data_IF_625017559055
#
_entry.id   IF_625017559055
#
_cell.length_a   1.000
_cell.length_b   1.000
_cell.length_c   1.000
_cell.angle_alpha   90.00
_cell.angle_beta   90.00
_cell.angle_gamma   90.00
#
_symmetry.space_group_name_H-M   'P 1'
#
loop_
_entity.id
_entity.type
_entity.pdbx_description
1 polymer ?
#
# COMPACT_ATOMS: atom_id res chain seq x y z
N UNK A 1 16.04 7.65 4.73
CA UNK A 1 15.30 6.54 4.51
C UNK A 1 15.08 6.64 3.16
N UNK A 2 15.26 5.59 2.06
CA UNK A 2 14.87 5.09 1.09
C UNK A 2 13.09 4.37 0.82
N UNK A 3 12.19 4.41 0.60
CA UNK A 3 10.71 3.74 0.48
C UNK A 3 10.45 3.23 -1.16
N UNK A 4 9.89 1.83 -1.03
CA UNK A 4 9.81 1.59 -2.21
C UNK A 4 8.54 0.98 -2.34
N UNK A 5 7.44 0.75 -3.39
CA UNK A 5 6.39 0.05 -3.24
C UNK A 5 6.71 0.34 -5.09
N UNK A 6 5.70 -1.00 -5.22
CA UNK A 6 5.24 -1.33 -6.83
C UNK A 6 6.09 -2.11 -7.79
N UNK A 7 7.11 -2.70 -6.91
CA UNK A 7 8.37 -3.34 -7.21
C UNK A 7 8.01 -5.10 -6.84
N UNK A 8 9.01 -5.80 -7.72
CA UNK A 8 9.10 -7.62 -7.59
C UNK A 8 9.25 -7.96 -5.88
N UNK A 9 9.84 -7.10 -5.25
CA UNK A 9 9.73 -7.33 -3.81
C UNK A 9 8.84 -6.21 -2.93
N UNK A 10 7.96 -5.60 -3.36
CA UNK A 10 7.64 -4.63 -2.66
C UNK A 10 6.50 -4.60 -3.41
N UNK A 11 5.81 -5.46 -3.59
CA UNK A 11 4.09 -5.17 -4.86
C UNK A 11 2.89 -5.49 -3.98
N UNK A 12 1.84 -5.04 -4.91
CA UNK A 12 0.39 -4.92 -4.19
C UNK A 12 -0.13 -6.19 -4.92
N UNK A 13 -0.67 -6.85 -3.35
CA UNK A 13 -2.02 -8.04 -3.89
C UNK A 13 -3.20 -7.92 -3.37
N UNK A 14 -4.29 -8.42 -4.61
CA UNK A 14 -4.24 -8.89 -5.49
C UNK A 14 -3.72 -8.04 -6.36
N UNK A 15 -3.03 -8.23 -7.69
CA UNK A 15 -2.76 -7.37 -8.91
C UNK A 15 -3.93 -6.92 -9.42
N UNK A 16 -5.44 -7.32 -9.61
CA UNK A 16 -6.56 -7.47 -10.07
C UNK A 16 -7.58 -7.56 -8.73
N UNK A 17 -7.77 -6.01 -8.36
CA UNK A 17 -8.55 -5.98 -6.82
C UNK A 17 -9.65 -6.02 -7.31
N UNK A 18 -10.97 -7.21 -6.64
CA UNK A 18 -12.07 -7.51 -6.74
C UNK A 18 -12.89 -6.37 -5.44
N UNK A 19 -14.01 -6.70 -5.64
CA UNK A 19 -14.72 -6.72 -4.61
C UNK A 19 -14.67 -7.35 -3.43
N UNK A 20 -14.72 -6.65 -2.12
CA UNK A 20 -14.79 -7.35 -0.80
C UNK A 20 -13.39 -8.44 -0.71
N UNK A 21 -12.30 -8.06 -1.49
CA UNK A 21 -11.11 -8.09 -1.44
C UNK A 21 -10.27 -7.49 -0.64
N UNK A 22 -9.61 -7.62 0.21
CA UNK A 22 -8.63 -6.84 0.75
C UNK A 22 -7.49 -6.59 -0.27
N UNK A 23 -6.88 -5.53 0.37
CA UNK A 23 -5.48 -5.27 -0.71
C UNK A 23 -4.52 -5.18 -0.02
N UNK A 24 -3.09 -6.27 -0.10
CA UNK A 24 -2.15 -6.48 1.25
C UNK A 24 -1.23 -5.27 -0.29
N UNK A 25 -0.56 -4.13 0.83
CA UNK A 25 0.43 -3.52 0.55
C UNK A 25 2.26 -3.89 0.61
N UNK A 26 2.46 -4.45 0.00
CA UNK A 26 4.53 -4.68 0.45
C UNK A 26 5.35 -3.24 0.20
N UNK A 27 6.04 -3.20 1.33
CA UNK A 27 6.35 -1.69 1.32
C UNK A 27 8.16 -2.24 1.87
N UNK A 28 8.78 -2.22 0.76
CA UNK A 28 10.07 -1.81 1.40
C UNK A 28 10.92 -0.23 1.53
N UNK A 29 11.79 -0.18 2.89
CA UNK A 29 12.71 0.43 3.38
C UNK A 29 13.84 0.14 3.33
N UNK A 30 15.00 1.11 3.34
CA UNK A 30 16.49 1.08 3.57
C UNK A 30 16.56 2.38 4.18
N UNK A 31 17.83 2.08 4.77
CA UNK A 31 18.52 0.92 5.51
C UNK A 31 17.39 0.58 6.99
N UNK A 32 17.86 -1.09 7.30
CA UNK A 32 17.07 -1.32 8.61
C UNK A 32 17.44 -0.13 9.52
N UNK A 33 16.76 0.33 10.14
CA UNK A 33 16.74 1.20 11.42
C UNK A 33 15.36 1.09 12.41
N UNK A 34 16.00 1.41 13.67
CA UNK A 34 15.21 1.66 14.56
C UNK A 34 14.01 3.13 14.63
N UNK A 35 12.99 2.85 14.63
CA UNK A 35 12.13 3.77 14.84
C UNK A 35 11.39 4.17 13.58
N UNK A 36 11.91 3.47 12.80
CA UNK A 36 11.34 3.58 11.65
C UNK A 36 9.65 3.03 11.55
N UNK A 37 8.89 3.95 11.26
CA UNK A 37 7.38 4.08 10.72
C UNK A 37 6.62 4.07 9.35
N UNK A 38 5.97 3.58 8.70
CA UNK A 38 5.62 3.05 7.58
C UNK A 38 3.56 3.10 7.62
N UNK A 39 3.13 4.04 6.81
CA UNK A 39 1.95 4.37 6.81
C UNK A 39 1.62 4.38 5.06
N UNK A 40 0.32 4.06 4.91
CA UNK A 40 -0.57 4.17 3.94
C UNK A 40 -1.41 5.24 4.17
N UNK A 41 -1.65 6.34 3.52
CA UNK A 41 -2.83 7.16 3.11
C UNK A 41 -3.44 6.81 1.92
N UNK A 42 -4.65 6.74 2.56
CA UNK A 42 -5.49 6.35 1.22
C UNK A 42 -6.81 7.03 0.57
N UNK A 43 -7.27 6.91 -0.40
CA UNK A 43 -9.12 7.38 -0.77
C UNK A 43 -9.68 6.36 -1.49
N UNK A 44 -10.76 6.59 -1.21
CA UNK A 44 -11.48 5.80 -2.31
C UNK A 44 -13.10 6.72 -2.85
N UNK A 45 -12.65 6.79 -4.17
CA UNK A 45 -13.95 7.26 -4.94
C UNK A 45 -15.16 6.31 -4.94
N UNK A 46 -16.41 6.64 -4.46
CA UNK A 46 -17.24 5.62 -4.56
C UNK A 46 -18.17 6.20 -6.00
N UNK A 47 -19.17 5.37 -6.53
CA UNK A 47 -20.03 5.31 -7.47
C UNK A 47 -20.87 6.52 -7.00
N UNK A 48 -21.62 6.47 -5.75
CA UNK A 48 -22.24 7.98 -5.46
C UNK A 48 -21.63 9.36 -5.77
N UNK A 49 -20.29 9.34 -5.74
CA UNK A 49 -19.79 10.54 -6.03
C UNK A 49 -18.59 11.04 -4.36
N UNK A 50 -19.03 9.93 -3.60
CA UNK A 50 -18.63 10.37 -1.88
C UNK A 50 -17.05 10.10 -2.16
N UNK A 51 -16.00 10.71 -1.49
CA UNK A 51 -14.27 10.31 -1.20
C UNK A 51 -14.65 10.12 0.13
N UNK A 52 -13.95 8.85 0.64
CA UNK A 52 -13.52 8.54 1.64
C UNK A 52 -11.83 8.86 1.98
N UNK A 53 -11.62 9.07 3.02
CA UNK A 53 -9.76 9.21 2.83
C UNK A 53 -9.31 8.51 4.46
N UNK A 54 -8.61 8.00 4.43
CA UNK A 54 -7.88 7.49 5.48
C UNK A 54 -6.93 7.01 5.72
N UNK A 55 -5.89 6.71 6.76
CA UNK A 55 -4.73 6.65 6.95
C UNK A 55 -4.20 4.96 7.53
N UNK A 56 -3.71 4.26 7.28
CA UNK A 56 -3.36 2.78 7.78
C UNK A 56 -1.96 2.79 8.00
N UNK A 57 -1.73 1.83 8.99
CA UNK A 57 -0.21 1.73 9.74
C UNK A 57 0.20 0.67 8.97
N UNK A 58 1.46 0.44 8.37
CA UNK A 58 2.11 -0.91 7.77
C UNK A 58 3.12 -1.19 9.24
N UNK A 59 2.61 -2.30 9.04
CA UNK A 59 3.57 -3.73 10.20
C UNK A 59 4.57 -4.12 9.69
N UNK A 60 5.87 -3.75 9.85
CA UNK A 60 6.97 -4.78 10.15
C UNK A 60 6.60 -6.41 9.47
N UNK A 61 7.23 -6.60 8.76
CA UNK A 61 7.13 -8.19 8.72
C UNK A 61 8.64 -9.14 8.81
N UNK A 62 9.53 -8.25 7.86
CA UNK A 62 10.86 -8.97 8.25
C UNK A 62 12.18 -7.96 7.88
N UNK A 63 13.29 -8.65 8.22
CA UNK A 63 14.02 -7.67 7.32
C UNK A 63 14.86 -8.63 6.27
N UNK A 64 15.67 -8.18 5.61
CA UNK A 64 16.81 -9.30 4.39
C UNK A 64 18.22 -8.27 4.83
N UNK A 65 18.73 -8.86 6.13
CA UNK A 65 19.96 -8.47 6.07
C UNK A 65 21.38 -8.39 5.31
N UNK A 66 20.62 -9.23 4.33
CA UNK A 66 21.92 -9.43 3.34
C UNK A 66 22.09 -7.92 2.11
N UNK A 67 20.77 -7.26 2.56
CA UNK A 67 20.60 -5.77 1.27
C UNK A 67 20.56 -4.91 2.49
N UNK A 68 20.24 -4.74 3.93
CA UNK A 68 20.23 -4.02 3.94
C UNK A 68 18.56 -3.65 4.09
N UNK A 69 17.80 -4.09 4.05
CA UNK A 69 16.47 -3.89 3.79
C UNK A 69 15.07 -4.35 4.83
N UNK A 70 14.08 -3.37 5.37
CA UNK A 70 13.19 -3.55 6.19
C UNK A 70 11.88 -4.07 5.00
N UNK A 71 10.88 -4.87 5.20
CA UNK A 71 10.11 -5.43 4.52
C UNK A 71 8.52 -5.11 5.70
N UNK A 72 7.86 -4.38 4.79
CA UNK A 72 6.46 -3.82 5.95
C UNK A 72 5.06 -4.15 5.37
N UNK A 73 3.94 -4.17 5.87
CA UNK A 73 2.64 -4.69 4.91
C UNK A 73 1.77 -3.96 5.57
N UNK A 74 0.89 -3.27 5.06
CA UNK A 74 -0.49 -2.40 4.95
C UNK A 74 -1.46 -3.31 4.37
N UNK A 75 -3.01 -3.09 5.04
CA UNK A 75 -3.70 -3.87 4.53
C UNK A 75 -4.96 -2.68 4.18
N UNK A 76 -5.51 -2.61 3.05
CA UNK A 76 -6.30 -1.65 2.96
C UNK A 76 -7.74 -1.98 2.29
N UNK A 77 -8.77 -1.59 2.49
CA UNK A 77 -10.09 -1.86 2.29
C UNK A 77 -10.85 -3.20 3.22
N UNK A 78 -11.86 -3.68 2.87
CA UNK A 78 -12.38 -4.13 1.57
C UNK A 78 -12.67 -3.24 0.61
N UNK A 79 -13.34 -2.99 -0.24
CA UNK A 79 -13.40 -1.63 -1.64
C UNK A 79 -14.90 -2.52 -2.20
N UNK A 80 -15.45 -1.86 -2.95
CA UNK A 80 -16.71 -2.13 -3.17
C UNK A 80 -16.38 -2.31 -5.30
N UNK A 81 -16.93 -2.78 -5.92
CA UNK A 81 -16.93 -2.85 -7.30
C UNK A 81 -17.27 -1.45 -7.99
N UNK A 82 -15.93 -0.87 -8.45
CA UNK A 82 -16.12 0.25 -9.38
C UNK A 82 -15.46 1.58 -8.87
N UNK A 83 -15.45 1.06 -7.41
CA UNK A 83 -14.71 2.07 -6.20
C UNK A 83 -13.19 2.50 -6.89
N UNK A 84 -13.33 3.83 -6.96
CA UNK A 84 -11.85 4.26 -7.65
C UNK A 84 -10.68 4.98 -6.11
N UNK A 85 -9.89 3.96 -6.22
CA UNK A 85 -8.87 4.11 -5.04
C UNK A 85 -7.64 4.45 -5.63
N UNK A 86 -7.14 5.62 -4.91
CA UNK A 86 -5.67 6.42 -5.24
C UNK A 86 -5.24 6.27 -3.39
N UNK A 87 -3.87 5.73 -3.76
CA UNK A 87 -2.69 5.71 -2.36
C UNK A 87 -1.38 6.25 -2.19
N UNK A 88 -1.21 6.59 -1.20
CA UNK A 88 0.56 7.17 -1.34
C UNK A 88 1.13 6.24 -0.39
N UNK A 89 2.29 5.80 -0.13
CA UNK A 89 3.11 4.91 1.20
C UNK A 89 4.04 6.09 1.41
N UNK A 90 3.82 6.30 3.38
CA UNK A 90 4.84 7.36 3.59
C UNK A 90 5.46 6.30 4.86
N UNK A 91 6.86 7.18 4.85
CA UNK A 91 7.62 6.60 6.16
C UNK A 91 8.05 8.04 6.89
N UNK A 92 8.62 7.78 8.10
CA UNK A 92 9.57 8.31 8.93
C UNK A 92 10.54 7.52 9.47
N UNK A 93 11.79 8.30 8.77
CA UNK A 93 12.86 7.43 9.99
C UNK A 93 13.80 8.85 10.76
N UNK A 94 14.96 8.72 11.87
CA UNK A 94 15.47 9.67 12.33
C UNK A 94 15.53 11.27 11.61
N UNK A 95 15.99 10.86 9.98
CA UNK A 95 15.86 11.94 9.28
C UNK A 95 14.75 12.84 8.65
N UNK A 96 13.62 12.26 9.20
CA UNK A 96 12.33 12.59 8.70
C UNK A 96 11.87 12.02 7.82
N UNK A 97 10.69 12.65 7.42
CA UNK A 97 9.39 11.74 6.52
C UNK A 97 9.99 11.84 5.36
N UNK A 98 9.35 11.22 4.48
CA UNK A 98 9.70 10.51 3.19
C UNK A 98 8.20 10.44 2.41
N UNK A 99 7.95 10.79 1.60
CA UNK A 99 6.68 10.68 0.67
C UNK A 99 6.93 10.11 -0.62
N UNK A 100 6.33 8.45 -0.86
CA UNK A 100 6.32 7.58 -1.83
C UNK A 100 5.88 8.29 -2.96
N UNK A 101 5.19 7.45 -4.04
CA UNK A 101 4.71 8.16 -5.02
C UNK A 101 3.22 7.83 -5.05
N UNK A 102 2.53 8.42 -5.99
CA UNK A 102 0.92 7.97 -5.56
C UNK A 102 0.82 7.14 -7.01
N UNK A 103 -0.04 6.36 -6.43
CA UNK A 103 -0.14 4.92 -7.25
C UNK A 103 -2.21 4.77 -7.08
N UNK A 104 -3.20 4.02 -8.44
CA UNK A 104 -4.26 4.27 -8.47
C UNK A 104 -4.65 2.87 -9.12
N UNK A 105 -5.79 2.12 -8.67
CA UNK A 105 -6.82 1.17 -9.48
C UNK A 105 -7.94 1.49 -9.08
N UNK A 106 -8.78 0.66 -10.23
CA UNK A 106 -10.14 0.38 -10.20
C UNK A 106 -10.50 -0.91 -9.69
N UNK A 107 -11.68 -0.82 -8.52
CA UNK A 107 -11.95 -2.12 -8.18
C UNK A 107 -13.05 -3.17 -9.54
N UNK A 108 -12.64 -4.19 -9.10
CA UNK A 108 -13.37 -5.29 -10.36
C UNK A 108 -14.31 -5.65 -10.24
N UNK A 109 -15.47 -5.93 -10.77
CA UNK A 109 -16.87 -6.43 -10.65
C UNK A 109 -16.56 -7.94 -10.15
N UNK A 110 -17.15 -8.35 -9.41
CA UNK A 110 -16.88 -9.68 -8.29
C UNK A 110 -17.28 -11.06 -9.82
N UNK A 111 -16.15 -11.79 -10.23
CA UNK A 111 -16.79 -12.88 -11.27
C UNK A 111 -15.55 -12.45 -12.47
N UNK A 112 -15.52 -11.17 -12.41
CA UNK A 112 -14.18 -11.47 -14.17
C UNK A 112 -13.77 -12.31 -14.41
N UNK A 113 -13.57 -13.29 -15.20
CA UNK A 113 -12.43 -14.33 -15.39
C UNK A 113 -11.26 -13.85 -15.76
N UNK A 114 -10.08 -13.67 -14.93
CA UNK A 114 -8.84 -13.05 -15.19
C UNK A 114 -8.13 -13.52 -16.64
N UNK A 115 -7.99 -12.71 -17.93
CA UNK A 115 -7.66 -13.04 -19.08
C UNK A 115 -6.26 -13.75 -19.15
#
# INVERSE_FOLDING_TARGET
MELWHDTTDAFRSPNEVMEDVPVGLWIGTWPIEMGQYVSVQWSVMGKDGKRNEEEVQAFWQYNDDAKGNSYWLATIGPFREGDLVEYVVNGVSKDGPKEGLRYSFTVAPAGSPGG
#
